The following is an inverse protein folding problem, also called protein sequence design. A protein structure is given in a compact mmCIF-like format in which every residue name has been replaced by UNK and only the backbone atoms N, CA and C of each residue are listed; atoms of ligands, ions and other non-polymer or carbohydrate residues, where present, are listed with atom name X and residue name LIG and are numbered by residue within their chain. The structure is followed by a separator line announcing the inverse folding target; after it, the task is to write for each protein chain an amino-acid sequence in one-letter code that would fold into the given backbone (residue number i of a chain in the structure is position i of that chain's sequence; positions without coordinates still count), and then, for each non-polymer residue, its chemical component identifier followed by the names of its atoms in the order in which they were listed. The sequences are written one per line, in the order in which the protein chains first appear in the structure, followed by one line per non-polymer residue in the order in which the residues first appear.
data_IF_537050661194
#
_entry.id   IF_537050661194
#
_cell.length_a   1.000
_cell.length_b   1.000
_cell.length_c   1.000
_cell.angle_alpha   90.00
_cell.angle_beta   90.00
_cell.angle_gamma   90.00
#
_symmetry.space_group_name_H-M   'P 1'
#
loop_
_entity.id
_entity.type
_entity.pdbx_description
1 polymer ?
#
# COMPACT_ATOMS: atom_id res chain seq x y z
N UNK A 1 -25.21 34.67 64.32
CA UNK A 1 -24.47 35.50 64.31
C UNK A 1 -24.02 35.81 63.19
N UNK A 2 -24.11 36.97 62.78
CA UNK A 2 -23.44 37.72 61.15
C UNK A 2 -22.40 38.44 61.33
N UNK A 3 -21.86 38.20 60.15
CA UNK A 3 -20.37 39.43 59.91
C UNK A 3 -19.99 38.80 58.56
N UNK A 4 -19.92 39.33 57.56
CA UNK A 4 -19.87 40.79 56.72
C UNK A 4 -18.52 41.44 56.25
N UNK A 5 -18.76 41.84 54.77
CA UNK A 5 -17.78 42.57 54.17
C UNK A 5 -16.34 41.94 53.36
N UNK A 6 -15.96 42.18 52.24
CA UNK A 6 -15.91 43.58 51.64
C UNK A 6 -14.96 43.61 50.80
N UNK A 7 -15.36 43.53 48.91
CA UNK A 7 -15.59 44.65 48.34
C UNK A 7 -13.67 45.17 48.10
N UNK A 8 -13.49 45.24 46.62
CA UNK A 8 -12.27 45.84 46.14
C UNK A 8 -12.18 46.22 44.90
N UNK A 9 -12.24 47.46 44.07
CA UNK A 9 -12.47 47.43 42.55
C UNK A 9 -11.53 48.21 41.92
N UNK A 10 -11.51 47.98 40.20
CA UNK A 10 -11.41 49.20 39.03
C UNK A 10 -9.37 49.37 39.58
N UNK A 11 -9.36 49.70 37.80
CA UNK A 11 -8.16 50.70 37.39
C UNK A 11 -7.61 49.68 36.44
N UNK A 12 -7.87 49.84 34.72
CA UNK A 12 -7.91 50.72 33.56
C UNK A 12 -6.60 51.21 33.08
N UNK A 13 -5.87 50.53 31.75
CA UNK A 13 -5.32 51.37 31.15
C UNK A 13 -5.43 51.40 29.58
N UNK A 14 -6.16 51.75 28.77
CA UNK A 14 -6.14 51.48 27.12
C UNK A 14 -5.82 52.62 26.41
N UNK A 15 -4.82 51.81 25.48
CA UNK A 15 -4.03 53.53 24.66
C UNK A 15 -4.60 52.97 22.95
N UNK A 16 -5.22 54.00 22.74
CA UNK A 16 -5.40 54.41 21.03
C UNK A 16 -4.08 55.00 20.69
N UNK A 17 -3.70 55.26 19.32
CA UNK A 17 -4.27 54.83 18.17
C UNK A 17 -3.38 54.88 17.59
N UNK A 18 -2.90 54.19 15.77
CA UNK A 18 -2.62 53.89 14.89
C UNK A 18 -3.22 54.00 13.74
N UNK A 19 -3.72 55.11 12.57
CA UNK A 19 -4.48 55.22 11.84
C UNK A 19 -3.84 54.70 10.29
N UNK A 20 -4.16 53.73 9.63
CA UNK A 20 -4.34 53.61 8.30
C UNK A 20 -5.15 53.41 7.91
N UNK A 21 -6.82 54.38 7.55
CA UNK A 21 -7.92 54.03 6.50
C UNK A 21 -7.29 54.45 5.03
N UNK A 22 -6.75 53.14 4.44
CA UNK A 22 -6.94 53.26 3.31
C UNK A 22 -7.78 52.47 2.60
N UNK A 23 -9.13 52.19 2.05
CA UNK A 23 -9.73 52.10 0.81
C UNK A 23 -10.29 50.66 1.01
N UNK A 24 -11.02 50.16 0.98
CA UNK A 24 -12.71 50.80 0.71
C UNK A 24 -13.27 49.86 0.43
N UNK A 25 -14.91 49.86 0.22
CA UNK A 25 -15.98 49.38 0.18
C UNK A 25 -16.83 48.64 -0.91
N UNK A 26 -17.22 47.51 -0.90
CA UNK A 26 -18.52 47.28 -1.50
C UNK A 26 -19.04 45.88 -0.56
N UNK A 27 -20.28 46.54 0.56
CA UNK A 27 -21.49 46.49 -0.24
C UNK A 27 -22.35 44.91 0.05
N UNK A 28 -23.49 44.78 0.57
CA UNK A 28 -24.87 44.23 0.02
C UNK A 28 -24.58 42.37 0.60
N UNK A 29 -25.23 42.33 2.04
CA UNK A 29 -25.95 41.42 2.34
C UNK A 29 -27.46 41.48 1.32
N UNK A 30 -27.88 39.91 0.60
CA UNK A 30 -29.34 40.15 0.09
C UNK A 30 -29.38 40.50 -0.73
N UNK A 31 -28.89 39.34 -1.90
CA UNK A 31 -29.09 38.77 -2.78
C UNK A 31 -28.96 37.38 -3.31
N UNK A 32 -28.36 36.59 -2.52
CA UNK A 32 -27.75 34.98 -2.62
C UNK A 32 -27.84 34.18 -2.08
N UNK A 33 -28.71 34.34 -0.72
CA UNK A 33 -29.09 33.85 0.50
C UNK A 33 -30.25 32.33 -0.40
N UNK A 34 -30.93 32.88 -0.78
CA UNK A 34 -31.82 31.61 -0.90
C UNK A 34 -31.32 30.48 -2.13
N UNK A 35 -30.65 30.49 -2.60
CA UNK A 35 -30.79 29.30 -3.71
C UNK A 35 -29.21 28.82 -3.05
N UNK A 36 -28.42 29.60 -2.30
CA UNK A 36 -27.35 28.87 -1.37
C UNK A 36 -27.93 28.08 -0.35
N UNK A 37 -28.76 28.02 0.49
CA UNK A 37 -29.70 27.18 1.22
C UNK A 37 -30.18 25.98 0.60
N UNK A 38 -30.29 26.06 -0.51
CA UNK A 38 -31.15 24.87 -1.16
C UNK A 38 -29.74 23.82 -2.01
N UNK A 39 -28.81 24.33 -2.05
CA UNK A 39 -27.42 23.47 -1.90
C UNK A 39 -26.23 23.40 -1.04
N UNK A 40 -26.43 23.96 0.03
CA UNK A 40 -25.78 23.76 0.90
C UNK A 40 -27.12 23.12 2.36
N UNK A 41 -27.27 21.98 1.71
CA UNK A 41 -27.92 21.14 3.36
C UNK A 41 -26.89 20.35 3.86
N UNK A 42 -25.84 20.43 4.37
CA UNK A 42 -25.02 20.39 5.69
C UNK A 42 -23.71 19.65 4.79
N UNK A 43 -22.39 20.68 5.04
CA UNK A 43 -21.12 19.89 5.27
C UNK A 43 -19.98 21.25 4.85
N UNK A 44 -19.91 22.14 4.42
CA UNK A 44 -19.55 23.00 3.64
C UNK A 44 -18.72 24.00 4.20
N UNK A 45 -18.28 24.23 5.33
CA UNK A 45 -16.98 25.19 5.89
C UNK A 45 -15.54 24.61 5.72
N UNK A 46 -15.30 26.22 4.64
CA UNK A 46 -13.73 25.73 4.06
C UNK A 46 -13.48 25.14 2.97
N UNK A 47 -12.47 25.86 1.95
CA UNK A 47 -11.45 24.96 1.08
C UNK A 47 -10.66 24.28 2.07
N UNK A 48 -10.90 23.07 1.93
CA UNK A 48 -10.50 22.11 2.88
C UNK A 48 -8.78 21.79 2.64
N UNK A 49 -7.82 22.37 3.28
CA UNK A 49 -6.10 22.18 3.03
C UNK A 49 -5.98 20.65 2.54
N UNK A 50 -6.94 19.81 3.26
CA UNK A 50 -7.13 18.63 3.03
C UNK A 50 -7.33 18.20 1.56
N UNK A 51 -8.59 18.62 0.46
CA UNK A 51 -8.26 18.48 -0.78
C UNK A 51 -7.18 18.79 -1.80
N UNK A 52 -6.61 20.16 -0.95
CA UNK A 52 -5.20 20.37 -2.07
C UNK A 52 -3.97 19.24 -1.38
N UNK A 53 -4.72 18.61 -0.78
CA UNK A 53 -3.36 17.28 0.28
C UNK A 53 -3.30 16.36 -0.92
N UNK A 54 -5.04 16.02 -0.82
CA UNK A 54 -5.05 14.55 -1.46
C UNK A 54 -4.68 14.82 -3.54
N UNK A 55 -5.05 16.22 -3.53
CA UNK A 55 -4.34 16.72 -5.07
C UNK A 55 -3.12 16.46 -5.44
N UNK A 56 -2.25 16.62 -4.33
CA UNK A 56 -0.78 16.65 -4.17
C UNK A 56 -0.08 15.54 -4.21
N UNK A 57 -0.97 14.52 -3.27
CA UNK A 57 -0.86 12.85 -3.79
C UNK A 57 -0.81 12.13 -4.64
N UNK A 58 -2.09 12.17 -5.05
CA UNK A 58 -2.23 11.97 -6.29
C UNK A 58 -1.53 12.36 -7.23
N UNK A 59 -1.00 13.56 -7.59
CA UNK A 59 -0.29 14.25 -8.56
C UNK A 59 1.01 13.27 -8.19
N UNK A 60 1.39 13.13 -6.91
CA UNK A 60 2.76 12.61 -7.06
C UNK A 60 3.04 10.97 -7.07
N UNK A 61 1.89 10.44 -6.76
CA UNK A 61 1.57 9.07 -7.11
C UNK A 61 1.84 8.87 -8.82
N UNK A 62 0.89 9.42 -9.56
CA UNK A 62 1.02 9.80 -10.87
C UNK A 62 2.27 10.18 -11.66
N UNK A 63 2.90 10.71 -10.92
CA UNK A 63 4.24 11.64 -11.46
C UNK A 63 5.37 10.26 -11.18
N UNK A 64 5.55 9.63 -9.57
CA UNK A 64 6.12 8.84 -9.89
C UNK A 64 6.23 7.46 -10.18
N UNK A 65 4.74 7.26 -10.64
CA UNK A 65 4.48 6.00 -11.40
C UNK A 65 5.08 6.32 -13.00
N UNK A 66 4.74 7.32 -13.58
CA UNK A 66 5.08 8.04 -14.60
C UNK A 66 7.15 7.49 -15.04
N UNK A 67 7.65 8.07 -14.09
CA UNK A 67 8.73 8.29 -13.81
C UNK A 67 9.75 6.87 -13.21
N UNK A 68 9.09 6.05 -12.72
CA UNK A 68 9.39 4.88 -12.73
C UNK A 68 9.21 3.79 -13.75
N UNK A 69 8.22 4.37 -14.52
CA UNK A 69 8.07 3.36 -16.37
C UNK A 69 8.80 4.03 -16.79
N UNK A 70 9.17 5.57 -17.17
CA UNK A 70 10.63 5.81 -17.58
C UNK A 70 11.82 5.59 -17.69
N UNK A 71 11.78 5.29 -16.20
CA UNK A 71 13.08 4.60 -16.00
C UNK A 71 13.73 3.32 -16.35
N UNK A 72 12.54 2.18 -15.96
CA UNK A 72 12.74 0.84 -17.58
C UNK A 72 12.63 1.22 -18.48
N UNK A 73 12.37 2.30 -19.09
CA UNK A 73 12.46 2.42 -20.72
C UNK A 73 13.84 3.09 -20.96
N UNK A 74 14.61 4.03 -19.90
CA UNK A 74 15.84 4.30 -20.30
C UNK A 74 16.67 3.49 -20.00
N UNK A 75 16.37 2.00 -19.89
CA UNK A 75 17.63 1.09 -19.50
C UNK A 75 17.82 0.25 -20.65
N UNK A 76 17.03 0.88 -21.78
CA UNK A 76 16.92 0.25 -23.21
C UNK A 76 17.48 1.14 -24.86
N UNK A 77 17.83 2.10 -24.15
CA UNK A 77 17.88 2.86 -25.19
C UNK A 77 19.53 4.11 -24.60
N UNK A 78 20.31 3.48 -24.75
CA UNK A 78 21.29 4.37 -25.34
C UNK A 78 22.53 3.98 -26.45
N UNK A 79 23.09 4.91 -27.31
CA UNK A 79 23.21 5.38 -28.81
C UNK A 79 24.20 4.52 -29.19
N UNK A 80 25.02 4.10 -30.23
CA UNK A 80 25.77 4.03 -31.47
C UNK A 80 27.45 4.09 -30.97
N UNK A 81 27.73 2.75 -31.92
CA UNK A 81 28.96 3.23 -32.45
C UNK A 81 29.67 2.11 -32.97
N UNK A 82 29.71 1.75 -34.07
CA UNK A 82 30.83 1.03 -34.80
C UNK A 82 31.19 -0.77 -34.70
N UNK A 83 31.52 -1.22 -36.16
CA UNK A 83 31.45 -2.35 -36.64
C UNK A 83 33.01 -3.00 -36.68
N UNK A 84 32.99 -4.86 -36.59
CA UNK A 84 33.82 -5.41 -37.24
C UNK A 84 33.22 -6.74 -37.36
N UNK A 85 32.57 -7.91 -38.59
CA UNK A 85 33.50 -8.42 -38.82
C UNK A 85 33.28 -10.15 -38.65
N UNK A 86 32.66 -10.94 -39.98
CA UNK A 86 33.27 -12.51 -39.29
C UNK A 86 32.64 -13.18 -38.33
N UNK A 87 32.13 -14.28 -38.82
CA UNK A 87 32.13 -15.62 -39.92
C UNK A 87 30.91 -16.14 -39.87
N UNK A 88 30.77 -16.26 -41.14
CA UNK A 88 30.15 -17.45 -41.64
C UNK A 88 30.48 -18.82 -41.54
N UNK A 89 29.66 -20.01 -41.12
CA UNK A 89 29.55 -21.53 -40.84
C UNK A 89 28.50 -21.73 -41.39
N UNK A 90 28.00 -22.24 -42.48
CA UNK A 90 27.38 -22.84 -43.11
C UNK A 90 27.13 -24.35 -42.60
N UNK A 91 26.10 -25.12 -42.14
CA UNK A 91 26.05 -26.28 -42.17
C UNK A 91 24.45 -26.97 -41.83
N UNK A 92 23.87 -27.06 -43.29
CA UNK A 92 23.12 -28.32 -44.15
C UNK A 92 21.78 -28.32 -42.90
N UNK A 93 20.74 -28.51 -43.99
CA UNK A 93 19.43 -29.27 -43.40
C UNK A 93 19.59 -31.00 -43.45
N UNK A 94 19.00 -31.59 -42.56
CA UNK A 94 19.29 -32.98 -42.97
C UNK A 94 18.29 -33.81 -42.12
N UNK A 95 16.81 -33.96 -42.62
CA UNK A 95 16.09 -35.41 -42.43
C UNK A 95 15.62 -35.75 -41.16
N UNK A 96 14.13 -35.69 -41.48
CA UNK A 96 13.26 -36.31 -40.07
C UNK A 96 12.13 -36.14 -40.15
N UNK A 97 10.91 -35.87 -40.48
CA UNK A 97 9.61 -36.30 -40.34
C UNK A 97 8.78 -37.39 -39.60
N UNK A 98 7.76 -37.28 -38.70
CA UNK A 98 6.95 -38.29 -38.97
C UNK A 98 6.62 -39.09 -37.52
N UNK A 99 5.64 -39.16 -36.05
CA UNK A 99 5.74 -39.51 -35.06
C UNK A 99 6.29 -38.78 -33.89
N UNK A 100 5.47 -37.70 -33.24
CA UNK A 100 5.46 -38.12 -31.76
C UNK A 100 4.82 -35.90 -31.32
N UNK A 101 3.76 -36.79 -30.89
CA UNK A 101 2.90 -35.42 -30.47
C UNK A 101 3.76 -34.14 -30.17
N UNK A 102 4.28 -33.01 -30.35
CA UNK A 102 4.31 -31.51 -29.71
C UNK A 102 3.82 -31.23 -28.77
N UNK A 103 4.32 -31.68 -27.43
CA UNK A 103 3.92 -31.68 -26.07
C UNK A 103 4.59 -29.75 -26.24
N UNK A 104 3.60 -28.81 -26.24
CA UNK A 104 3.78 -27.63 -25.28
C UNK A 104 4.69 -28.04 -24.15
N UNK A 105 6.31 -26.57 -23.80
CA UNK A 105 6.31 -26.90 -22.28
C UNK A 105 5.41 -26.51 -21.04
N UNK A 106 5.34 -27.87 -20.64
CA UNK A 106 3.93 -27.80 -19.38
C UNK A 106 5.13 -26.77 -18.48
N UNK A 107 4.58 -25.81 -17.98
CA UNK A 107 5.03 -24.89 -17.04
C UNK A 107 5.38 -26.16 -16.03
N UNK A 108 6.48 -26.30 -15.26
CA UNK A 108 7.10 -27.18 -14.22
C UNK A 108 6.23 -27.16 -13.36
N UNK A 109 5.23 -27.97 -12.48
CA UNK A 109 4.46 -28.02 -11.49
C UNK A 109 5.23 -27.44 -10.70
N UNK A 110 4.63 -26.56 -9.82
CA UNK A 110 5.47 -26.25 -8.11
C UNK A 110 5.72 -27.38 -7.61
N UNK A 111 7.37 -27.83 -7.14
CA UNK A 111 7.55 -28.61 -6.47
C UNK A 111 6.96 -28.57 -4.83
N UNK A 112 6.10 -28.91 -4.30
CA UNK A 112 4.99 -28.96 -3.04
C UNK A 112 6.42 -30.77 -2.08
N UNK A 113 7.38 -29.86 -1.77
CA UNK A 113 8.63 -30.66 -0.72
C UNK A 113 7.63 -29.81 0.22
N UNK A 114 6.55 -31.01 0.67
CA UNK A 114 5.78 -30.17 2.11
C UNK A 114 5.89 -31.56 3.06
N UNK A 115 6.44 -31.22 4.38
CA UNK A 115 6.44 -31.75 5.89
C UNK A 115 5.41 -33.04 5.89
N UNK A 116 5.05 -33.80 6.56
CA UNK A 116 4.59 -34.66 6.80
C UNK A 116 3.29 -33.97 7.55
N UNK A 117 3.65 -33.03 8.42
CA UNK A 117 2.84 -32.48 9.67
C UNK A 117 1.93 -31.08 8.74
N UNK A 118 2.46 -30.87 7.62
CA UNK A 118 1.30 -29.62 6.90
C UNK A 118 0.41 -30.17 6.59
N UNK A 119 -0.65 -29.04 6.88
CA UNK A 119 -1.87 -29.35 6.25
C UNK A 119 -2.03 -28.18 5.75
N UNK A 120 -2.16 -28.13 4.36
CA UNK A 120 -2.90 -26.91 3.03
C UNK A 120 -3.75 -26.19 3.43
N UNK A 121 -4.93 -26.59 3.69
CA UNK A 121 -6.54 -26.16 4.04
C UNK A 121 -5.81 -25.41 5.06
N UNK A 122 -5.69 -25.80 6.67
CA UNK A 122 -5.72 -25.00 7.82
C UNK A 122 -4.55 -23.85 7.71
N UNK A 123 -3.48 -24.02 6.82
CA UNK A 123 -2.66 -23.14 6.37
C UNK A 123 -2.88 -22.40 5.54
N UNK A 124 -3.90 -22.22 4.63
CA UNK A 124 -4.26 -21.21 3.56
C UNK A 124 -5.32 -20.24 4.82
N UNK A 125 -5.89 -21.23 5.39
CA UNK A 125 -6.92 -20.77 6.76
C UNK A 125 -6.65 -19.70 7.46
N UNK A 126 -5.36 -19.96 8.22
CA UNK A 126 -4.73 -19.16 9.03
C UNK A 126 -3.85 -18.14 7.78
N UNK A 127 -3.72 -18.21 6.98
CA UNK A 127 -2.60 -17.34 6.12
C UNK A 127 -3.69 -16.14 5.68
N UNK A 128 -4.93 -16.87 5.46
CA UNK A 128 -5.86 -15.34 5.54
C UNK A 128 -6.28 -14.60 6.33
N UNK A 129 -6.39 -15.14 7.62
CA UNK A 129 -6.27 -14.43 9.06
C UNK A 129 -4.95 -13.31 9.50
N UNK A 130 -3.55 -14.28 8.98
CA UNK A 130 -2.85 -13.44 9.00
C UNK A 130 -2.57 -12.43 8.12
N UNK A 131 -3.40 -12.24 6.89
CA UNK A 131 -3.30 -10.86 6.32
C UNK A 131 -4.26 -10.08 6.61
N UNK A 132 -5.43 -10.85 7.16
CA UNK A 132 -6.44 -9.85 8.15
C UNK A 132 -5.32 -9.04 8.69
N UNK A 133 -4.97 -9.57 9.67
CA UNK A 133 -4.10 -8.56 11.05
C UNK A 133 -3.60 -8.00 10.61
N UNK A 134 -2.78 -8.66 9.39
CA UNK A 134 -1.71 -7.20 8.64
C UNK A 134 -1.90 -6.51 8.71
N UNK A 135 -2.99 -6.10 7.74
CA UNK A 135 -3.90 -4.82 7.17
C UNK A 135 -4.79 -4.66 8.29
N UNK A 136 -4.93 -4.65 9.47
CA UNK A 136 -5.77 -4.13 10.62
C UNK A 136 -4.51 -3.42 11.60
N UNK A 137 -3.71 -3.93 11.45
CA UNK A 137 -2.41 -3.32 12.85
C UNK A 137 -1.87 -2.18 11.64
N UNK A 138 -1.33 -2.51 9.84
CA UNK A 138 -0.97 -1.40 9.31
C UNK A 138 -1.53 -0.47 9.06
N UNK A 139 -3.19 -0.60 9.21
CA UNK A 139 -3.43 0.66 9.04
C UNK A 139 -4.11 1.70 10.31
N UNK A 140 -4.17 0.91 11.29
CA UNK A 140 -3.75 1.66 13.10
C UNK A 140 -2.52 1.85 13.23
N UNK A 141 -1.31 1.57 12.56
CA UNK A 141 0.15 1.72 13.05
C UNK A 141 0.48 1.22 13.82
N UNK A 142 0.31 0.11 14.23
CA UNK A 142 0.66 -1.11 15.32
C UNK A 142 1.40 -1.77 15.11
N UNK A 143 3.00 -1.05 14.75
CA UNK A 143 3.71 -1.61 14.48
C UNK A 143 4.87 -2.64 15.40
N UNK A 144 4.50 -2.95 16.75
CA UNK A 144 4.96 -3.68 17.68
C UNK A 144 4.15 -4.71 17.54
N UNK A 145 2.52 -4.63 17.07
CA UNK A 145 1.66 -5.98 16.61
C UNK A 145 2.11 -6.66 15.63
N UNK A 146 2.23 -5.74 14.37
CA UNK A 146 3.27 -5.63 13.04
C UNK A 146 4.29 -7.11 13.32
N UNK A 147 5.11 -7.06 14.69
CA UNK A 147 6.47 -7.62 14.95
C UNK A 147 6.21 -9.01 15.18
N UNK A 148 5.39 -9.74 15.71
CA UNK A 148 3.96 -10.53 16.11
C UNK A 148 4.28 -11.95 14.60
N UNK A 149 3.93 -10.78 13.42
CA UNK A 149 3.44 -11.51 11.75
C UNK A 149 4.90 -11.98 11.30
N UNK A 150 5.55 -11.17 11.38
CA UNK A 150 6.77 -10.52 10.35
C UNK A 150 8.07 -11.00 10.95
N UNK A 151 9.30 -11.01 9.79
CA UNK A 151 10.62 -11.46 10.28
C UNK A 151 11.00 -10.43 10.81
N UNK A 152 12.12 -10.42 11.71
CA UNK A 152 12.63 -8.92 12.03
C UNK A 152 13.46 -8.27 10.86
N UNK A 153 13.73 -8.43 10.00
CA UNK A 153 14.30 -8.09 8.58
C UNK A 153 13.02 -7.31 7.87
N UNK A 154 11.81 -7.76 7.50
CA UNK A 154 10.54 -7.36 7.50
C UNK A 154 10.03 -6.32 8.30
N UNK A 155 9.91 -6.41 9.00
CA UNK A 155 9.57 -5.19 10.39
C UNK A 155 10.43 -4.03 9.92
N UNK A 156 11.46 -4.18 9.60
CA UNK A 156 12.41 -2.52 10.03
C UNK A 156 12.31 -1.84 8.17
N UNK A 157 11.95 -3.03 7.39
CA UNK A 157 11.12 -2.18 5.48
C UNK A 157 10.33 -1.60 6.20
N UNK A 158 9.11 -2.69 6.66
CA UNK A 158 7.67 -1.87 6.99
C UNK A 158 7.87 -0.60 7.85
N UNK A 159 8.22 -0.47 8.38
CA UNK A 159 8.62 0.61 9.76
C UNK A 159 9.16 1.92 8.66
N UNK A 160 10.13 1.73 7.99
CA UNK A 160 10.54 2.76 7.12
C UNK A 160 9.29 3.52 5.91
N UNK A 161 8.73 2.39 5.48
CA UNK A 161 7.52 2.16 4.66
C UNK A 161 6.48 3.08 5.05
N UNK A 162 6.53 2.88 6.55
CA UNK A 162 5.51 3.92 7.49
C UNK A 162 5.37 4.78 7.71
N UNK A 163 6.55 5.09 8.02
CA UNK A 163 7.42 6.44 8.37
C UNK A 163 7.42 7.23 7.22
N UNK A 164 7.38 7.27 6.02
CA UNK A 164 7.21 7.70 4.75
C UNK A 164 5.84 7.57 4.17
N UNK A 165 4.84 7.32 4.99
CA UNK A 165 3.10 7.98 5.13
C UNK A 165 2.69 8.93 5.79
N UNK A 166 3.36 9.13 6.50
CA UNK A 166 3.24 10.09 7.89
C UNK A 166 1.98 9.30 8.94
N UNK A 167 1.94 9.78 9.79
CA UNK A 167 0.96 9.47 10.99
C UNK A 167 -0.26 9.46 10.57
N UNK A 168 -0.76 9.64 9.55
CA UNK A 168 -2.12 9.55 9.18
C UNK A 168 -2.94 7.64 9.14
N UNK A 169 -3.84 7.63 9.75
CA UNK A 169 -4.50 6.52 9.64
C UNK A 169 -4.78 6.31 7.77
N UNK A 170 -4.57 4.73 7.60
CA UNK A 170 -4.72 4.35 6.39
C UNK A 170 -5.74 3.60 7.16
N UNK A 171 -7.07 3.20 5.59
CA UNK A 171 -8.03 2.81 5.76
C UNK A 171 -8.25 1.86 4.50
N UNK A 172 -7.58 0.50 4.51
CA UNK A 172 -7.87 -0.55 3.52
C UNK A 172 -8.98 -1.47 3.56
N UNK A 173 -9.65 -1.47 3.02
CA UNK A 173 -11.06 -2.20 2.96
C UNK A 173 -10.84 -3.40 1.67
N UNK A 174 -10.69 -4.83 1.85
CA UNK A 174 -10.38 -6.11 0.94
C UNK A 174 -11.16 -6.67 0.58
N UNK A 175 -11.65 -6.47 -0.68
CA UNK A 175 -13.07 -7.53 -1.03
C UNK A 175 -12.70 -8.88 -2.07
N UNK A 176 -13.57 -9.60 -1.84
CA UNK A 176 -12.83 -10.69 -2.53
C UNK A 176 -11.71 -11.14 -2.19
N UNK A 177 -11.13 -11.36 -1.19
CA UNK A 177 -9.94 -11.93 -1.39
C UNK A 177 -10.03 -13.93 -1.41
N UNK A 178 -8.88 -13.88 -2.34
CA UNK A 178 -8.31 -15.24 -2.59
C UNK A 178 -6.85 -15.32 -2.41
N UNK A 179 -6.73 -16.53 -1.95
CA UNK A 179 -5.22 -17.01 -1.58
C UNK A 179 -5.25 -18.65 -1.74
N UNK A 180 -4.43 -18.70 -2.74
CA UNK A 180 -3.08 -19.85 -3.08
C UNK A 180 -1.92 -20.06 -2.56
N UNK A 181 -1.80 -21.11 -2.27
CA UNK A 181 -0.60 -21.97 -2.29
C UNK A 181 0.12 -22.39 -3.21
N UNK A 182 1.35 -21.55 -3.21
CA UNK A 182 1.93 -21.66 -4.80
C UNK A 182 2.75 -22.56 -4.26
N UNK A 183 2.99 -22.78 -3.13
CA UNK A 183 4.82 -23.42 -3.45
C UNK A 183 5.18 -24.09 -1.56
N UNK A 184 5.57 -25.14 -1.30
CA UNK A 184 5.92 -25.12 0.04
C UNK A 184 6.69 -26.65 0.12
N UNK A 185 8.63 -26.01 0.66
CA UNK A 185 9.39 -26.43 0.37
C UNK A 185 10.13 -26.77 2.36
N UNK A 186 10.09 -27.77 2.24
CA UNK A 186 10.98 -28.08 3.83
C UNK A 186 12.72 -28.14 4.07
N UNK A 187 13.04 -27.21 4.21
CA UNK A 187 14.68 -27.28 4.40
C UNK A 187 14.87 -27.55 5.44
N UNK A 188 16.34 -27.96 5.80
CA UNK A 188 16.90 -28.32 7.46
C UNK A 188 16.54 -27.46 8.36
N UNK A 189 16.98 -26.28 7.83
CA UNK A 189 16.36 -25.27 9.33
C UNK A 189 15.15 -24.49 9.46
N UNK A 190 14.76 -24.77 8.47
CA UNK A 190 12.80 -24.10 8.16
C UNK A 190 12.52 -24.67 7.02
N UNK A 191 10.74 -24.30 6.90
CA UNK A 191 9.41 -24.64 6.01
C UNK A 191 9.59 -23.17 5.43
N UNK A 192 9.38 -23.16 4.27
CA UNK A 192 9.19 -21.75 3.69
C UNK A 192 7.97 -22.49 2.80
N UNK A 193 7.04 -21.78 2.76
CA UNK A 193 5.62 -21.84 1.60
C UNK A 193 5.27 -20.21 1.36
N UNK A 194 5.08 -20.28 -0.09
CA UNK A 194 4.73 -19.11 -1.22
C UNK A 194 3.39 -19.16 -1.70
N UNK A 195 2.86 -18.28 -1.34
CA UNK A 195 1.37 -17.66 -1.39
C UNK A 195 1.18 -16.51 -2.30
N UNK A 196 -0.34 -16.96 -2.82
CA UNK A 196 -0.66 -15.63 -3.68
C UNK A 196 -1.97 -14.94 -2.77
N UNK A 197 -1.93 -13.95 -2.75
CA UNK A 197 -3.15 -13.27 -2.61
C UNK A 197 -3.86 -12.18 -3.14
N UNK A 198 -4.80 -12.43 -3.77
CA UNK A 198 -5.47 -11.67 -4.78
C UNK A 198 -6.97 -11.23 -4.09
N UNK A 199 -7.86 -9.78 -4.95
CA UNK A 199 -8.74 -9.16 -4.27
C UNK A 199 -9.00 -7.81 -5.00
N UNK A 200 -9.82 -7.35 -4.14
CA UNK A 200 -10.43 -5.55 -4.71
C UNK A 200 -9.51 -5.38 -3.56
N UNK A 201 -8.67 -3.89 -3.37
CA UNK A 201 -8.18 -3.08 -2.46
C UNK A 201 -9.53 -1.81 -2.72
N UNK A 202 -9.97 -1.08 -1.65
CA UNK A 202 -10.50 -0.06 -1.12
C UNK A 202 -10.29 0.74 -0.26
N UNK A 203 -10.42 2.30 -0.38
CA UNK A 203 -10.12 3.16 0.84
C UNK A 203 -11.18 3.92 1.23
N UNK A 204 -12.50 3.45 0.76
CA UNK A 204 -13.73 3.89 1.35
C UNK A 204 -14.79 2.72 0.94
N UNK A 205 -15.53 2.63 1.75
CA UNK A 205 -17.39 1.64 1.16
C UNK A 205 -17.66 2.18 -0.30
N UNK A 206 -17.53 3.63 -0.42
CA UNK A 206 -18.21 4.26 -1.89
C UNK A 206 -17.15 4.55 -3.05
N UNK A 207 -15.75 3.33 -2.87
CA UNK A 207 -14.59 3.24 -3.93
C UNK A 207 -15.22 2.27 -4.15
N UNK A 208 -14.82 1.95 -6.16
CA UNK A 208 -14.79 1.45 -6.69
C UNK A 208 -13.45 0.21 -6.18
N UNK A 209 -12.67 0.28 -5.87
CA UNK A 209 -11.39 -0.18 -5.41
C UNK A 209 -10.57 -0.50 -6.49
N UNK A 210 -9.13 -1.23 -6.63
CA UNK A 210 -7.88 -2.12 -6.89
C UNK A 210 -7.90 -3.58 -7.04
N UNK A 211 -8.09 -3.46 -7.97
CA UNK A 211 -7.55 -4.96 -7.98
C UNK A 211 -6.00 -5.06 -7.95
N UNK A 212 -5.55 -5.90 -7.16
CA UNK A 212 -4.60 -6.43 -6.94
C UNK A 212 -3.87 -7.46 -6.77
N UNK A 213 -2.99 -8.12 -6.44
CA UNK A 213 -2.40 -9.67 -6.46
C UNK A 213 -0.73 -9.20 -6.46
N UNK A 214 -0.43 -10.19 -4.72
CA UNK A 214 0.81 -10.04 -4.02
C UNK A 214 0.89 -11.86 -3.94
N UNK A 215 2.38 -11.77 -3.77
CA UNK A 215 3.09 -13.48 -3.75
C UNK A 215 3.90 -12.50 -1.87
N UNK A 216 3.60 -13.77 -1.08
CA UNK A 216 3.83 -13.85 0.04
C UNK A 216 5.05 -14.44 -0.09
N UNK A 217 6.25 -14.72 0.81
CA UNK A 217 7.49 -15.96 1.46
C UNK A 217 6.96 -15.67 2.84
N UNK A 218 6.62 -17.13 3.16
CA UNK A 218 6.40 -17.21 4.60
C UNK A 218 7.46 -18.32 5.19
N UNK A 219 8.07 -18.04 6.59
CA UNK A 219 8.95 -19.16 6.94
C UNK A 219 8.51 -19.64 8.38
N UNK A 220 8.89 -20.89 8.48
CA UNK A 220 8.41 -21.15 10.00
C UNK A 220 9.83 -22.40 10.46
N UNK A 221 10.17 -21.60 11.75
CA UNK A 221 11.72 -22.11 12.37
C UNK A 221 11.28 -23.89 12.43
N UNK A 222 12.16 -25.03 12.36
CA UNK A 222 12.13 -26.28 12.70
C UNK A 222 11.63 -26.12 14.10
N UNK A 223 10.96 -27.21 14.60
CA UNK A 223 10.57 -27.60 16.24
C UNK A 223 9.23 -27.50 16.04
N UNK A 224 8.84 -27.75 17.39
CA UNK A 224 7.47 -27.58 17.86
C UNK A 224 6.57 -26.13 18.26
N UNK A 225 5.38 -26.44 17.82
CA UNK A 225 4.48 -24.62 18.11
C UNK A 225 5.92 -23.54 17.54
N UNK A 226 6.51 -23.57 16.47
CA UNK A 226 7.06 -22.24 15.67
C UNK A 226 5.84 -22.04 14.96
N UNK A 227 6.10 -20.34 15.30
CA UNK A 227 4.71 -19.73 14.43
C UNK A 227 5.37 -19.42 13.09
N UNK A 228 4.47 -18.84 11.82
CA UNK A 228 4.93 -18.72 10.84
C UNK A 228 5.08 -17.35 10.66
N UNK A 229 5.89 -16.77 10.08
CA UNK A 229 6.31 -15.38 9.58
C UNK A 229 6.25 -15.39 8.34
N UNK A 230 6.03 -13.71 8.01
CA UNK A 230 6.19 -13.34 6.77
C UNK A 230 7.35 -12.76 6.47
N UNK A 231 8.19 -13.25 5.52
CA UNK A 231 9.68 -12.90 5.46
C UNK A 231 9.80 -11.84 4.16
N UNK A 232 8.84 -12.01 3.25
CA UNK A 232 8.46 -11.09 2.54
C UNK A 232 7.68 -11.05 1.57
N UNK A 233 7.13 -9.98 0.70
CA UNK A 233 6.44 -9.49 0.07
C UNK A 233 6.37 -9.04 -1.38
N UNK A 234 5.69 -9.30 -2.29
CA UNK A 234 5.93 -8.92 -3.62
C UNK A 234 4.40 -8.51 -4.35
N UNK A 235 4.67 -7.32 -4.67
CA UNK A 235 3.12 -7.30 -5.55
C UNK A 235 3.55 -7.73 -7.09
N UNK A 236 2.20 -8.55 -7.70
CA UNK A 236 2.70 -8.95 -8.53
C UNK A 236 1.89 -7.97 -9.96
N UNK A 237 2.57 -8.25 -11.04
CA UNK A 237 2.49 -7.05 -11.83
C UNK A 237 1.63 -7.69 -12.72
#
# INVERSE_FOLDING_TARGET
AATAGAAGAAGAATKASGASRWLGPLAGIAAGGLLASMFMGDGFQGMQIFDILIMAVIAFLVFRFIAARRRKQQEQFAPAGAPMQREVFNQQPAGGSIFGGSAAPVAARPVINAPAWFNEQRFVEAARSHFQALQEHWDANEMDKIAEFVTPQLLEFLKRERAELGDGFQSTHIDNLHVQLDGVDDRADKTIATLTFSGVSKNSRFDQGEAFSESWNMERAQGDDQPWLVAGIRQNS
#
